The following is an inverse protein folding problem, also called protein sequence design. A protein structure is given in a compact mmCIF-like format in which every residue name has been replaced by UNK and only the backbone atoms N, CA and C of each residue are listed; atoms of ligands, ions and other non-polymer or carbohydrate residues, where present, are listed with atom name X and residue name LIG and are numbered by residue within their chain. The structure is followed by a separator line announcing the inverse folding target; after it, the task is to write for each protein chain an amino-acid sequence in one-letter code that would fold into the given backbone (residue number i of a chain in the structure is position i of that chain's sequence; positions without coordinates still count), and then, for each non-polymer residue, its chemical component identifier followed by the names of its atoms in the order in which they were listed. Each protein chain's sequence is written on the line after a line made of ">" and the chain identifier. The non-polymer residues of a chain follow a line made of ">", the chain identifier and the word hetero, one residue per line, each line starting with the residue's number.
data_IF_121396938405
#
_entry.id   IF_121396938405
#
_cell.length_a   1.000
_cell.length_b   1.000
_cell.length_c   1.000
_cell.angle_alpha   90.00
_cell.angle_beta   90.00
_cell.angle_gamma   90.00
#
_symmetry.space_group_name_H-M   'P 1'
#
loop_
_entity.id
_entity.type
_entity.pdbx_description
1 polymer ?
#
# COMPACT_ATOMS: atom_id res chain seq x y z
N UNK A 1 -22.97 -13.95 19.59
CA UNK A 1 -21.52 -12.92 19.72
C UNK A 1 -21.23 -12.25 20.53
N UNK A 2 -20.31 -12.11 21.35
CA UNK A 2 -19.84 -10.47 22.15
C UNK A 2 -19.91 -9.61 20.98
N UNK A 3 -20.17 -8.37 21.21
CA UNK A 3 -19.96 -7.30 20.56
C UNK A 3 -18.95 -6.93 20.63
N UNK A 4 -17.78 -6.62 19.81
CA UNK A 4 -16.77 -6.18 20.48
C UNK A 4 -16.51 -4.75 19.40
N UNK A 5 -16.04 -4.05 20.66
CA UNK A 5 -16.31 -2.29 20.74
C UNK A 5 -15.15 -1.92 19.96
N UNK A 6 -13.87 -2.85 20.03
CA UNK A 6 -12.48 -2.48 19.59
C UNK A 6 -12.00 -1.90 17.87
N UNK A 7 -13.67 -2.23 17.02
CA UNK A 7 -13.76 -2.52 15.73
C UNK A 7 -13.95 -0.94 15.65
N UNK A 8 -14.79 -0.38 16.12
CA UNK A 8 -15.27 1.41 15.99
C UNK A 8 -13.42 2.45 16.28
N UNK A 9 -12.90 1.76 17.12
CA UNK A 9 -11.60 2.12 17.31
C UNK A 9 -10.24 2.17 16.19
N UNK A 10 -9.93 0.74 16.14
CA UNK A 10 -8.97 1.08 15.14
C UNK A 10 -9.24 0.71 13.53
N UNK A 11 -10.65 0.81 13.16
CA UNK A 11 -11.26 0.95 11.89
C UNK A 11 -10.35 -0.59 10.87
N UNK A 12 -10.15 -1.62 11.27
CA UNK A 12 -9.10 -2.41 10.47
C UNK A 12 -10.11 -3.45 9.55
N UNK A 13 -9.99 -2.95 8.52
CA UNK A 13 -11.16 -4.29 7.37
C UNK A 13 -10.68 -5.27 7.91
N UNK A 14 -11.90 -6.23 7.30
CA UNK A 14 -11.12 -7.82 7.86
C UNK A 14 -10.10 -8.30 6.77
N UNK A 15 -9.73 -7.95 5.96
CA UNK A 15 -8.48 -8.17 4.62
C UNK A 15 -7.22 -7.76 5.44
N UNK A 16 -7.49 -6.83 5.89
CA UNK A 16 -5.98 -6.33 6.67
C UNK A 16 -5.90 -6.99 7.85
N UNK A 17 -6.89 -7.13 9.09
CA UNK A 17 -6.56 -8.13 9.72
C UNK A 17 -6.00 -9.30 9.64
N UNK A 18 -6.53 -9.97 8.31
CA UNK A 18 -5.84 -11.34 7.97
C UNK A 18 -4.15 -10.58 7.49
N UNK A 19 -4.00 -9.99 7.04
CA UNK A 19 -2.70 -9.38 6.23
C UNK A 19 -1.90 -9.28 7.55
N UNK A 20 -2.09 -8.31 8.47
CA UNK A 20 -1.29 -8.25 10.17
C UNK A 20 -1.20 -9.63 10.73
N UNK A 21 -2.43 -10.69 10.90
CA UNK A 21 -2.05 -11.43 11.69
C UNK A 21 -0.94 -12.60 10.96
N UNK A 22 -1.06 -12.54 9.38
CA UNK A 22 -0.09 -13.84 8.97
C UNK A 22 1.52 -12.69 8.70
N UNK A 23 1.56 -11.41 8.79
CA UNK A 23 2.68 -10.65 9.10
C UNK A 23 3.73 -10.84 10.23
N UNK A 24 2.57 -10.93 11.41
CA UNK A 24 2.70 -11.22 12.83
C UNK A 24 3.39 -13.09 12.95
N UNK A 25 3.11 -13.96 12.13
CA UNK A 25 3.03 -15.05 12.17
C UNK A 25 4.13 -15.26 11.61
N UNK A 26 4.57 -15.16 10.45
CA UNK A 26 6.10 -14.87 9.55
C UNK A 26 6.91 -14.30 10.63
N UNK A 27 7.07 -13.73 11.65
CA UNK A 27 8.15 -13.52 12.43
C UNK A 27 7.77 -13.72 13.92
N UNK A 28 6.71 -14.81 14.32
CA UNK A 28 6.48 -15.28 15.15
C UNK A 28 6.29 -14.41 16.73
N UNK A 29 5.32 -13.24 16.25
CA UNK A 29 5.10 -12.52 17.25
C UNK A 29 3.57 -11.92 17.00
N UNK A 30 2.91 -13.34 16.66
CA UNK A 30 0.96 -13.50 16.35
C UNK A 30 0.74 -13.11 17.72
N UNK A 31 1.23 -13.56 18.95
CA UNK A 31 0.36 -12.79 20.25
C UNK A 31 0.66 -11.59 20.54
N UNK A 32 1.23 -10.47 19.74
CA UNK A 32 1.49 -8.87 19.71
C UNK A 32 -0.09 -8.27 19.12
N UNK A 33 -0.91 -9.26 18.07
CA UNK A 33 -2.03 -8.65 17.36
C UNK A 33 -2.74 -7.46 18.02
N UNK A 34 -2.97 -7.46 19.66
CA UNK A 34 -3.84 -6.72 20.21
C UNK A 34 -3.01 -5.19 20.79
N UNK A 35 -1.92 -5.39 20.63
CA UNK A 35 -0.82 -3.99 20.69
C UNK A 35 -0.56 -3.49 19.39
N UNK A 36 -0.54 -4.31 18.79
CA UNK A 36 -0.71 -3.70 17.07
C UNK A 36 -1.65 -2.90 16.54
N UNK A 37 -3.13 -3.28 16.81
CA UNK A 37 -4.75 -2.70 17.21
C UNK A 37 -4.63 -1.62 18.04
N UNK A 38 -3.87 -1.65 19.15
CA UNK A 38 -4.00 -0.45 19.95
C UNK A 38 -3.03 0.84 19.37
N UNK A 39 -1.68 0.29 18.86
CA UNK A 39 -0.88 1.02 18.23
C UNK A 39 -1.58 1.72 16.54
N UNK A 40 -2.29 0.80 16.08
CA UNK A 40 -2.91 1.81 14.75
C UNK A 40 -3.52 2.56 15.50
N UNK A 41 -4.29 2.76 16.31
CA UNK A 41 -5.23 4.00 16.34
C UNK A 41 -4.47 5.13 16.62
N UNK A 42 -3.73 5.39 17.39
CA UNK A 42 -2.33 5.93 17.86
C UNK A 42 -1.19 6.37 16.48
N UNK A 43 -1.06 5.64 15.62
CA UNK A 43 -0.50 5.52 14.05
C UNK A 43 -1.65 6.75 13.21
N UNK A 44 -2.64 6.07 13.15
CA UNK A 44 -3.74 6.65 12.29
C UNK A 44 -3.96 8.52 12.77
N UNK A 45 -4.07 8.30 13.81
CA UNK A 45 -4.38 9.71 14.51
C UNK A 45 -2.99 10.70 14.28
N UNK A 46 -1.81 9.88 14.12
CA UNK A 46 -0.66 11.14 13.96
C UNK A 46 -0.53 11.32 12.50
N UNK A 47 -0.77 10.37 11.73
CA UNK A 47 -0.69 10.37 10.36
C UNK A 47 -2.07 11.13 9.79
N UNK A 48 -2.83 12.12 10.19
CA UNK A 48 -3.59 12.66 9.80
C UNK A 48 -4.77 12.23 9.71
N UNK A 49 -5.33 11.64 10.45
CA UNK A 49 -6.75 10.21 10.32
C UNK A 49 -6.86 10.01 8.79
N UNK A 50 -6.27 8.95 8.09
CA UNK A 50 -6.42 9.02 6.84
C UNK A 50 -7.97 7.27 6.83
N UNK A 51 -8.65 7.55 5.62
CA UNK A 51 -9.75 6.72 5.79
C UNK A 51 -8.73 5.46 5.98
N UNK A 52 -9.52 4.31 6.59
CA UNK A 52 -8.92 3.21 6.85
C UNK A 52 -9.46 2.16 5.56
N UNK A 53 -9.40 2.87 4.60
CA UNK A 53 -9.33 1.62 3.20
C UNK A 53 -7.56 1.30 2.16
N UNK A 54 -7.48 0.78 1.47
CA UNK A 54 -5.93 0.45 0.90
C UNK A 54 -6.65 1.59 -0.26
N UNK A 55 -4.54 1.72 -0.38
CA UNK A 55 -3.33 1.86 0.19
C UNK A 55 -3.17 2.19 1.97
N UNK A 56 -4.29 3.02 2.40
CA UNK A 56 -3.92 3.77 3.58
C UNK A 56 -3.44 2.76 4.99
N UNK A 57 -4.69 1.89 4.82
CA UNK A 57 -4.99 1.01 5.86
C UNK A 57 -3.57 0.64 6.27
N UNK A 58 -3.31 -0.65 4.57
CA UNK A 58 -1.77 -0.90 5.02
C UNK A 58 -0.84 -0.06 5.45
N UNK A 59 -0.41 1.46 5.33
CA UNK A 59 0.34 2.02 5.73
C UNK A 59 0.39 2.01 7.12
N UNK A 60 -1.19 2.31 7.62
CA UNK A 60 -0.93 2.75 9.01
C UNK A 60 -0.76 1.16 9.85
N UNK A 61 -1.16 -0.23 9.86
CA UNK A 61 -0.97 -1.14 10.06
C UNK A 61 0.63 -2.00 10.17
N UNK A 62 0.76 -1.39 8.97
CA UNK A 62 2.76 -1.76 8.89
C UNK A 62 3.65 -0.98 9.64
N UNK A 63 2.96 -0.02 9.60
CA UNK A 63 3.89 1.17 10.82
C UNK A 63 3.38 0.74 11.89
N UNK A 64 2.45 1.03 12.39
CA UNK A 64 2.44 0.16 13.58
C UNK A 64 2.65 -1.17 14.30
N UNK A 65 2.74 -2.18 13.11
CA UNK A 65 3.25 -3.42 13.19
C UNK A 65 4.99 -3.42 13.44
N UNK A 66 5.34 -2.18 13.16
CA UNK A 66 7.05 -2.14 13.13
C UNK A 66 7.10 -1.24 14.25
N UNK A 67 6.51 -0.50 15.30
CA UNK A 67 6.80 -0.03 16.37
C UNK A 67 6.75 -1.07 17.26
N UNK A 68 5.79 -1.66 17.37
CA UNK A 68 5.47 -3.00 18.09
C UNK A 68 6.29 -4.14 18.51
N UNK A 69 7.00 -4.13 17.23
CA UNK A 69 7.86 -5.54 16.62
C UNK A 69 9.11 -5.16 16.93
N UNK A 70 9.32 -3.96 17.00
CA UNK A 70 10.98 -3.04 17.24
C UNK A 70 11.07 -2.63 18.95
N UNK A 71 9.76 -2.15 19.09
CA UNK A 71 9.43 -1.59 20.68
C UNK A 71 10.12 -0.68 20.53
N UNK A 72 10.37 0.42 19.39
CA UNK A 72 10.60 2.01 19.48
C UNK A 72 9.33 2.82 17.79
N UNK A 73 9.21 3.27 18.57
CA UNK A 73 8.11 4.11 17.49
C UNK A 73 8.85 4.87 16.52
N UNK A 74 8.14 4.59 15.16
CA UNK A 74 8.97 5.22 14.03
C UNK A 74 10.29 5.20 13.96
N UNK A 75 11.08 3.77 14.35
CA UNK A 75 12.49 3.40 14.19
C UNK A 75 12.25 3.26 12.83
N UNK A 76 12.22 2.15 12.33
CA UNK A 76 11.85 1.73 10.75
C UNK A 76 10.54 2.33 10.58
N UNK A 77 10.70 2.88 9.04
CA UNK A 77 9.46 3.93 8.70
C UNK A 77 9.53 2.98 6.74
N UNK A 78 8.34 2.54 6.53
CA UNK A 78 8.17 1.86 5.17
C UNK A 78 7.84 3.10 4.02
N UNK A 79 8.45 2.62 3.41
CA UNK A 79 8.42 3.76 1.94
C UNK A 79 6.96 4.56 2.12
N UNK A 80 5.96 4.09 1.34
CA UNK A 80 4.44 4.36 1.30
C UNK A 80 3.66 5.05 2.59
N UNK A 81 4.65 4.87 4.07
CA UNK A 81 4.20 6.45 5.00
C UNK A 81 5.19 7.40 4.66
N UNK A 82 6.42 7.36 4.31
CA UNK A 82 7.14 8.05 3.41
C UNK A 82 6.15 9.16 2.03
N UNK A 83 5.94 8.51 1.34
CA UNK A 83 5.09 8.72 0.20
C UNK A 83 4.03 9.39 0.59
N UNK A 84 3.23 8.92 1.57
CA UNK A 84 1.85 10.18 2.31
C UNK A 84 2.23 10.78 3.16
N UNK A 85 3.34 11.01 3.44
CA UNK A 85 3.72 12.21 4.27
C UNK A 85 4.30 13.13 3.31
N UNK A 86 4.50 12.93 2.10
CA UNK A 86 5.32 13.37 0.98
C UNK A 86 4.22 14.22 -0.10
N UNK A 87 3.06 13.76 0.28
CA UNK A 87 2.30 14.46 -0.71
C UNK A 87 1.19 13.65 -1.69
N UNK A 88 2.46 12.50 -2.09
CA UNK A 88 1.70 12.05 -3.12
C UNK A 88 0.55 10.89 -3.23
N UNK A 89 -0.60 10.84 -2.38
CA UNK A 89 -1.39 10.45 -2.09
C UNK A 89 -2.66 11.40 -1.87
N UNK A 90 -2.39 12.97 -2.13
CA UNK A 90 -3.15 14.14 -1.50
C UNK A 90 -2.87 14.67 -0.17
N UNK A 91 -3.57 15.45 0.20
CA UNK A 91 -3.86 15.96 1.22
C UNK A 91 -4.04 15.46 2.46
N UNK A 92 -3.63 14.99 3.69
CA UNK A 92 -4.22 14.42 4.44
C UNK A 92 -5.20 15.38 4.91
N UNK A 93 -6.12 15.08 5.53
CA UNK A 93 -7.58 15.25 6.34
C UNK A 93 -7.15 16.60 7.31
N UNK A 94 -6.51 15.65 8.45
CA UNK A 94 -5.91 16.57 9.60
C UNK A 94 -4.22 16.68 9.27
N UNK A 95 -3.90 17.89 9.64
CA UNK A 95 -2.35 17.93 9.03
C UNK A 95 -1.46 16.63 10.29
N UNK A 96 -0.31 15.46 9.65
CA UNK A 96 0.47 15.13 10.02
C UNK A 96 1.29 15.49 11.85
N UNK A 97 1.34 14.92 12.45
CA UNK A 97 1.68 15.51 13.93
C UNK A 97 2.92 16.03 13.47
N UNK A 98 3.36 16.94 13.98
CA UNK A 98 4.96 17.61 13.35
C UNK A 98 5.89 16.55 13.81
N UNK A 99 5.40 16.30 15.16
CA UNK A 99 6.90 15.39 15.65
C UNK A 99 7.18 14.05 14.96
N UNK A 100 6.17 13.66 14.03
CA UNK A 100 6.26 12.27 13.61
C UNK A 100 6.50 12.88 12.24
N UNK A 101 5.70 13.67 11.49
CA UNK A 101 6.38 14.49 10.30
C UNK A 101 7.91 14.58 10.20
N UNK A 102 8.78 15.07 11.21
CA UNK A 102 9.91 15.77 10.87
C UNK A 102 10.79 13.93 11.28
N UNK A 103 10.07 13.26 11.66
CA UNK A 103 10.80 11.42 11.88
C UNK A 103 10.71 10.68 11.17
N UNK A 104 9.73 11.20 9.93
CA UNK A 104 9.45 10.24 8.79
C UNK A 104 10.24 11.58 7.00
N UNK A 105 10.54 13.08 7.51
CA UNK A 105 11.47 13.69 6.93
C UNK A 105 12.88 13.30 6.91
N UNK A 106 13.53 12.65 8.08
CA UNK A 106 14.59 12.39 8.50
C UNK A 106 14.78 10.80 8.36
N UNK A 107 13.45 9.99 7.91
CA UNK A 107 14.01 8.80 7.20
C UNK A 107 15.30 8.38 6.16
N UNK A 108 15.89 7.60 6.03
CA UNK A 108 17.32 7.02 5.21
C UNK A 108 16.27 7.55 3.42
N UNK A 109 15.64 7.04 3.14
CA UNK A 109 14.63 7.14 1.73
C UNK A 109 13.80 8.59 1.81
N UNK A 110 13.60 9.37 2.63
CA UNK A 110 12.41 10.65 2.81
C UNK A 110 13.29 11.67 1.69
N UNK A 111 14.39 11.42 1.66
CA UNK A 111 15.29 12.89 -0.04
C UNK A 111 14.90 12.07 -0.89
N UNK A 112 14.79 10.89 -0.73
CA UNK A 112 14.33 10.41 -2.29
C UNK A 112 13.45 10.33 -2.70
N UNK A 113 12.04 10.89 -1.97
CA UNK A 113 10.86 10.70 -2.34
C UNK A 113 10.32 11.79 -1.93
N UNK A 114 10.83 13.08 -1.22
CA UNK A 114 10.25 14.17 -0.80
C UNK A 114 10.40 15.23 -2.12
N UNK A 115 9.66 15.94 -2.41
CA UNK A 115 10.15 16.59 -3.75
C UNK A 115 10.24 16.67 -4.57
N UNK A 116 10.21 15.05 -5.16
CA UNK A 116 10.48 14.11 -6.26
C UNK A 116 9.12 14.70 -7.55
N UNK A 117 9.18 15.17 -8.20
CA UNK A 117 8.25 15.12 -9.84
C UNK A 117 8.61 14.06 -10.08
N UNK A 118 7.20 13.15 -10.63
CA UNK A 118 7.03 12.36 -10.96
C UNK A 118 7.26 12.80 -12.73
N UNK A 119 7.91 12.43 -14.03
CA UNK A 119 8.10 12.68 -15.00
C UNK A 119 6.96 12.55 -15.72
N UNK A 120 6.27 12.80 -16.35
CA UNK A 120 4.96 13.39 -17.63
C UNK A 120 5.50 12.75 -18.45
N UNK A 121 5.66 11.41 -19.07
CA UNK A 121 5.84 10.87 -19.96
C UNK A 121 4.97 10.89 -21.39
N UNK A 122 4.86 10.98 -22.47
CA UNK A 122 4.08 10.93 -23.91
C UNK A 122 3.56 9.50 -23.77
N UNK A 123 2.84 8.86 -24.57
CA UNK A 123 2.26 7.91 -24.78
C UNK A 123 3.69 7.21 -25.87
N UNK A 124 3.84 8.02 -26.49
CA UNK A 124 5.19 7.73 -27.58
C UNK A 124 6.48 7.40 -26.83
N UNK A 125 6.74 8.12 -26.23
CA UNK A 125 7.53 7.75 -25.30
C UNK A 125 7.32 6.51 -24.58
N UNK A 126 6.62 5.96 -23.63
CA UNK A 126 6.40 5.02 -22.79
C UNK A 126 6.32 4.13 -23.81
N UNK A 127 6.23 3.87 -24.70
CA UNK A 127 5.95 2.65 -25.71
C UNK A 127 7.51 2.79 -26.64
N UNK A 128 8.06 3.41 -26.76
CA UNK A 128 9.96 3.19 -26.80
C UNK A 128 10.54 2.74 -25.88
N UNK A 129 10.11 3.21 -24.67
CA UNK A 129 10.41 2.54 -23.42
C UNK A 129 10.56 1.61 -22.82
N UNK A 130 8.53 0.80 -23.67
CA UNK A 130 8.63 -0.44 -23.25
C UNK A 130 9.45 -1.49 -24.63
N UNK A 131 9.23 -0.90 -25.44
CA UNK A 131 10.25 -1.62 -26.60
C UNK A 131 8.60 -2.34 -27.35
N UNK A 132 7.71 -1.44 -27.13
CA UNK A 132 6.56 -1.69 -27.68
C UNK A 132 6.30 -0.85 -29.48
N UNK A 133 6.50 -2.16 -30.14
CA UNK A 133 6.29 -1.76 -31.60
C UNK A 133 4.75 -1.08 -32.15
N UNK A 134 4.67 -0.37 -33.26
CA UNK A 134 3.65 0.12 -33.77
C UNK A 134 2.04 -1.43 -34.18
N UNK A 135 2.50 -2.38 -33.90
CA UNK A 135 2.06 -3.36 -34.09
C UNK A 135 0.83 -4.38 -33.25
N UNK A 136 1.13 -3.47 -32.05
CA UNK A 136 0.93 -3.62 -30.80
C UNK A 136 -0.43 -2.70 -30.35
N UNK A 137 -1.32 -3.31 -30.08
CA UNK A 137 -3.07 -2.62 -29.42
C UNK A 137 -3.03 -1.76 -28.36
N UNK A 138 -3.85 -1.00 -28.82
CA UNK A 138 -3.69 0.19 -27.11
C UNK A 138 -3.66 -0.46 -25.84
N UNK A 139 -4.50 -1.62 -25.99
CA UNK A 139 -5.21 -2.63 -24.85
C UNK A 139 -4.00 -3.65 -25.01
N UNK A 140 -3.33 -4.16 -25.55
CA UNK A 140 -1.86 -4.77 -25.27
C UNK A 140 -1.13 -3.66 -24.48
N UNK A 141 -0.76 -2.74 -24.97
CA UNK A 141 -0.19 -1.69 -24.54
C UNK A 141 -0.12 -1.73 -22.65
N UNK A 142 -1.13 -1.16 -22.85
CA UNK A 142 -2.21 -0.94 -21.56
C UNK A 142 -1.45 -1.88 -20.61
N UNK A 143 -1.82 -3.28 -21.07
CA UNK A 143 -1.36 -4.23 -19.85
C UNK A 143 -0.45 -4.39 -19.80
N UNK A 144 1.04 -4.21 -20.88
CA UNK A 144 2.28 -4.13 -20.37
C UNK A 144 2.50 -3.06 -19.82
N UNK A 145 1.73 -1.92 -19.60
CA UNK A 145 2.47 -1.04 -18.69
C UNK A 145 2.20 -1.49 -17.35
N UNK A 146 0.98 -1.91 -16.85
CA UNK A 146 0.45 -2.26 -15.89
C UNK A 146 0.83 -3.26 -15.33
N UNK A 147 1.17 -4.69 -15.86
CA UNK A 147 1.51 -5.99 -15.43
C UNK A 147 2.54 -6.31 -15.81
N UNK A 148 3.35 -7.25 -15.56
CA UNK A 148 4.85 -8.10 -16.16
C UNK A 148 4.72 -8.68 -17.37
N UNK A 149 5.81 -8.10 -18.19
CA UNK A 149 5.36 -9.07 -19.60
C UNK A 149 4.87 -10.82 -19.85
N UNK A 150 5.44 -11.21 -18.37
CA UNK A 150 5.09 -12.71 -18.12
C UNK A 150 3.58 -12.73 -18.14
N UNK A 151 3.02 -12.25 -17.46
CA UNK A 151 1.60 -12.61 -17.39
C UNK A 151 0.74 -12.03 -18.23
N UNK A 152 1.48 -10.76 -18.80
CA UNK A 152 0.41 -11.12 -20.18
C UNK A 152 0.91 -12.02 -21.63
N UNK A 153 2.05 -12.06 -21.37
CA UNK A 153 1.98 -12.99 -22.18
C UNK A 153 1.77 -14.63 -22.29
N UNK A 154 1.54 -14.84 -20.80
CA UNK A 154 0.50 -15.90 -20.45
C UNK A 154 -0.86 -15.83 -20.10
N UNK A 155 -1.40 -14.63 -20.47
CA UNK A 155 -2.93 -14.83 -20.88
C UNK A 155 -3.32 -14.70 -21.58
N UNK A 156 -2.79 -13.78 -23.19
CA UNK A 156 -2.24 -13.94 -24.55
C UNK A 156 -2.57 -15.61 -25.21
N UNK A 157 -1.52 -16.04 -24.16
CA UNK A 157 -1.28 -17.73 -24.41
C UNK A 157 -2.41 -18.68 -24.47
N UNK A 158 -3.09 -18.29 -23.54
CA UNK A 158 -4.52 -19.16 -22.39
C UNK A 158 -5.57 -18.64 -23.43
N UNK A 159 -5.33 -17.55 -24.50
CA UNK A 159 -6.63 -17.13 -25.12
C UNK A 159 -7.54 -16.65 -24.63
N UNK A 160 -8.78 -16.69 -25.31
CA UNK A 160 -10.08 -15.92 -24.50
C UNK A 160 -10.94 -17.12 -23.89
N UNK A 161 -11.44 -16.11 -22.44
CA UNK A 161 -12.35 -16.86 -22.06
C UNK A 161 -13.67 -17.97 -22.70
N UNK A 162 -13.72 -19.09 -22.27
CA UNK A 162 -14.88 -19.56 -22.73
C UNK A 162 -16.23 -19.14 -22.22
N UNK A 163 -17.06 -18.73 -22.62
CA UNK A 163 -18.36 -18.28 -22.66
C UNK A 163 -19.51 -19.15 -22.91
N UNK A 164 -18.98 -20.46 -23.37
CA UNK A 164 -19.91 -21.42 -23.70
C UNK A 164 -20.29 -21.91 -22.43
N UNK A 165 -21.13 -21.67 -21.36
CA UNK A 165 -21.51 -22.74 -20.29
C UNK A 165 -21.83 -24.30 -20.76
N UNK A 166 -21.86 -25.28 -19.72
CA UNK A 166 -22.45 -26.03 -19.91
C UNK A 166 -23.84 -25.72 -19.85
N UNK A 167 -25.03 -26.16 -20.49
CA UNK A 167 -26.81 -25.60 -20.84
C UNK A 167 -26.55 -27.58 -19.56
N UNK A 168 -27.61 -27.17 -18.29
CA UNK A 168 -28.01 -27.79 -17.49
C UNK A 168 -29.09 -28.72 -18.21
#
# INVERSE_FOLDING_TARGET
>A
MKYDYSYYMHQVSGGMMTTLKRQLAEVGKESLMDKVLEEVVQVRKELGYPIMVTPFSQFVGVQAAYNVITGERYKMIPDGVIEYAAGWYGEPIVPIDPNILDKIASAPNAKKIFGKELPQLSIRELRQQLGIGPGVSDEEFLLRYALSEKEVDDMLAAGPIKTSFPKA
#
